data_IF_576184204511
#
_entry.id   IF_576184204511
#
_cell.length_a   1.000
_cell.length_b   1.000
_cell.length_c   1.000
_cell.angle_alpha   90.00
_cell.angle_beta   90.00
_cell.angle_gamma   90.00
#
_symmetry.space_group_name_H-M   'P 1'
#
loop_
_entity.id
_entity.type
_entity.pdbx_description
1 polymer ?
#
# COMPACT_ATOMS: atom_id res chain seq x y z
N UNK A 1 -1.88 -13.01 -11.88
CA UNK A 1 -1.30 -11.66 -12.04
C UNK A 1 -2.81 -10.39 -11.58
N UNK A 2 -3.97 -10.65 -12.03
CA UNK A 2 -4.73 -9.50 -12.09
C UNK A 2 -5.50 -9.69 -11.06
N UNK A 3 -5.40 -10.52 -9.78
CA UNK A 3 -5.70 -10.05 -8.49
C UNK A 3 -4.48 -9.11 -7.82
N UNK A 4 -3.20 -9.30 -8.14
CA UNK A 4 -2.57 -8.62 -7.61
C UNK A 4 -2.72 -7.20 -8.00
N UNK A 5 -3.10 -6.72 -9.40
CA UNK A 5 -3.27 -5.53 -9.96
C UNK A 5 -4.56 -4.80 -9.24
N UNK A 6 -5.57 -6.15 -9.00
CA UNK A 6 -6.62 -5.45 -8.29
C UNK A 6 -6.59 -5.30 -6.93
N UNK A 7 -5.87 -5.86 -6.02
CA UNK A 7 -5.57 -5.67 -5.08
C UNK A 7 -4.96 -4.27 -4.85
N UNK A 8 -3.36 -3.93 -5.75
CA UNK A 8 -3.05 -2.24 -5.77
C UNK A 8 -4.30 -1.39 -6.34
N UNK A 9 -5.06 -1.52 -6.80
CA UNK A 9 -6.02 -0.32 -7.30
C UNK A 9 -6.91 -0.34 -5.73
N UNK A 10 -6.87 -1.77 -4.97
CA UNK A 10 -8.00 -1.27 -3.85
C UNK A 10 -7.00 -0.27 -2.75
N UNK A 11 -5.76 -0.38 -2.90
CA UNK A 11 -5.08 0.24 -1.59
C UNK A 11 -4.52 1.67 -2.07
N UNK A 12 -4.22 1.58 -3.85
CA UNK A 12 -4.08 2.92 -3.87
C UNK A 12 -5.25 4.04 -4.03
N UNK A 13 -6.63 3.28 -4.17
CA UNK A 13 -7.41 3.78 -4.85
C UNK A 13 -8.62 4.26 -3.54
N UNK A 14 -8.33 5.37 -2.56
CA UNK A 14 -8.79 5.41 -1.38
C UNK A 14 -9.96 6.24 -1.48
N UNK A 15 -11.49 6.14 -1.61
CA UNK A 15 -12.77 6.32 -1.40
C UNK A 15 -13.41 6.60 -0.49
N UNK A 16 -13.18 7.56 0.77
CA UNK A 16 -13.79 8.05 1.70
C UNK A 16 -14.89 8.60 1.54
N UNK A 17 -15.81 8.14 2.68
CA UNK A 17 -16.88 9.10 2.99
C UNK A 17 -17.27 9.19 4.35
N UNK A 18 -17.37 10.97 4.93
CA UNK A 18 -17.08 11.55 5.65
C UNK A 18 -18.81 11.75 6.04
N UNK A 19 -19.16 11.45 6.70
CA UNK A 19 -20.49 11.75 7.59
C UNK A 19 -20.58 11.91 9.15
N UNK A 20 -20.35 13.42 9.53
CA UNK A 20 -20.51 13.40 10.82
C UNK A 20 -20.46 13.17 11.56
N UNK A 21 -18.63 12.29 11.53
CA UNK A 21 -17.66 11.55 12.66
C UNK A 21 -17.94 10.48 12.58
N UNK A 22 -18.19 9.78 11.24
CA UNK A 22 -18.04 8.13 10.43
C UNK A 22 -16.80 8.26 9.58
N UNK A 23 -16.25 7.87 9.72
CA UNK A 23 -15.46 7.79 8.13
C UNK A 23 -15.78 6.37 7.78
N UNK A 24 -16.30 6.07 6.49
CA UNK A 24 -16.38 4.76 5.56
C UNK A 24 -15.77 4.84 4.74
N UNK A 25 -14.72 3.84 4.32
CA UNK A 25 -13.74 3.92 3.26
C UNK A 25 -14.75 2.62 3.12
N UNK A 26 -14.89 3.50 1.47
CA UNK A 26 -15.86 2.27 0.59
C UNK A 26 -14.71 1.42 -0.12
N UNK A 27 -13.74 1.72 -0.34
CA UNK A 27 -12.64 0.92 -0.88
C UNK A 27 -11.84 0.55 0.50
N UNK A 28 -12.00 -0.93 1.36
CA UNK A 28 -11.47 -0.96 2.25
C UNK A 28 -9.91 -1.32 1.75
N UNK A 29 -8.68 -0.79 2.21
CA UNK A 29 -7.65 -1.34 2.08
C UNK A 29 -7.24 -2.97 2.61
N UNK A 30 -8.11 -3.08 3.31
CA UNK A 30 -7.75 -4.43 3.86
C UNK A 30 -8.32 -5.66 3.12
N UNK A 31 -8.97 -5.20 2.38
CA UNK A 31 -10.27 -5.95 0.78
C UNK A 31 -8.41 -6.17 -0.31
N UNK A 32 -8.12 -4.44 -0.29
CA UNK A 32 -6.83 -4.77 -1.48
C UNK A 32 -5.94 -5.50 -0.63
N UNK A 33 -5.63 -5.47 0.16
CA UNK A 33 -4.32 -6.53 0.79
C UNK A 33 -4.60 -8.17 0.67
N UNK A 34 -5.68 -8.19 0.64
CA UNK A 34 -6.10 -9.43 1.14
C UNK A 34 -6.43 -10.28 -0.78
N UNK A 35 -6.94 -9.24 -1.47
CA UNK A 35 -6.88 -9.19 -2.97
C UNK A 35 -5.46 -9.68 -3.46
N UNK A 36 -4.37 -9.47 -2.69
CA UNK A 36 -3.03 -8.98 -2.96
C UNK A 36 -2.68 -10.14 -2.50
N UNK A 37 -2.86 -10.87 -1.53
CA UNK A 37 -2.06 -12.25 -0.80
C UNK A 37 -2.62 -13.08 -2.16
N UNK A 38 -3.84 -13.33 -2.30
CA UNK A 38 -4.34 -14.51 -3.31
C UNK A 38 -2.99 -14.06 -5.00
N UNK A 39 -3.56 -12.74 -5.22
CA UNK A 39 -1.99 -12.35 -6.16
C UNK A 39 -0.68 -12.92 -6.34
N UNK A 40 -0.20 -12.82 -5.39
CA UNK A 40 1.08 -13.40 -4.59
C UNK A 40 1.18 -15.11 -4.36
N UNK A 41 0.30 -15.76 -3.68
CA UNK A 41 0.19 -16.98 -3.87
C UNK A 41 0.10 -17.37 -5.32
N UNK A 42 -0.62 -16.89 -6.59
CA UNK A 42 -0.40 -17.47 -7.41
C UNK A 42 1.09 -16.97 -8.55
N UNK A 43 1.92 -16.49 -7.89
CA UNK A 43 3.34 -15.60 -8.82
C UNK A 43 4.04 -16.44 -7.51
N UNK A 44 4.25 -16.64 -6.08
CA UNK A 44 5.11 -17.27 -5.44
C UNK A 44 5.65 -18.35 -5.97
N UNK A 45 5.48 -19.04 -6.98
CA UNK A 45 6.20 -20.11 -7.61
C UNK A 45 7.05 -19.37 -8.50
N UNK A 46 6.50 -18.17 -8.71
CA UNK A 46 7.45 -17.96 -10.12
C UNK A 46 8.58 -16.88 -9.60
N UNK A 47 8.38 -16.59 -8.66
CA UNK A 47 9.72 -15.20 -7.94
C UNK A 47 9.97 -15.26 -6.06
N UNK A 48 10.83 -15.91 -5.67
CA UNK A 48 11.41 -15.48 -4.41
C UNK A 48 11.25 -14.08 -3.93
N UNK A 49 10.80 -12.68 -4.45
CA UNK A 49 10.74 -11.88 -4.21
C UNK A 49 9.11 -11.65 -3.56
N UNK A 50 8.00 -12.80 -4.09
CA UNK A 50 6.25 -12.54 -3.76
C UNK A 50 6.70 -13.29 -2.76
N UNK A 51 7.16 -14.23 -2.11
CA UNK A 51 7.41 -15.30 -0.73
C UNK A 51 7.63 -13.96 0.18
N UNK A 52 8.73 -13.18 -0.16
CA UNK A 52 9.50 -12.62 1.09
C UNK A 52 8.23 -11.46 1.44
N UNK A 53 7.26 -10.97 0.48
CA UNK A 53 6.26 -9.86 0.49
C UNK A 53 5.18 -10.32 1.49
N UNK A 54 4.75 -11.58 1.23
CA UNK A 54 3.55 -12.39 1.49
C UNK A 54 2.95 -12.40 2.94
N UNK A 55 4.14 -12.14 4.37
CA UNK A 55 3.92 -12.10 5.55
C UNK A 55 3.54 -10.52 5.84
N UNK A 56 4.22 -9.93 5.17
CA UNK A 56 3.66 -8.07 5.08
C UNK A 56 2.81 -8.22 4.89
N UNK A 57 1.93 -8.54 3.64
CA UNK A 57 0.64 -8.36 3.21
C UNK A 57 -0.43 -9.11 4.60
N UNK A 58 0.02 -9.98 4.81
CA UNK A 58 -0.86 -10.41 5.98
C UNK A 58 -1.23 -9.68 6.80
N UNK A 59 0.00 -9.17 7.96
CA UNK A 59 0.06 -8.46 8.57
C UNK A 59 -0.81 -7.39 8.29
N UNK A 60 -0.22 -6.30 7.05
CA UNK A 60 -1.19 -5.06 6.97
C UNK A 60 -2.62 -5.60 6.50
N UNK A 61 -2.73 -6.32 6.08
CA UNK A 61 -4.56 -6.92 5.99
C UNK A 61 -5.33 -6.95 6.97
N UNK A 62 -4.62 -7.67 7.85
CA UNK A 62 -4.82 -7.67 9.54
C UNK A 62 -5.14 -6.38 10.50
N UNK A 63 -4.22 -5.66 10.28
CA UNK A 63 -3.97 -3.72 10.56
C UNK A 63 -4.75 -3.28 10.01
N UNK A 64 -5.03 -2.99 8.50
CA UNK A 64 -5.86 -2.16 8.13
C UNK A 64 -7.21 -2.77 8.43
N UNK A 65 -7.71 -4.38 8.59
CA UNK A 65 -8.96 -4.80 8.88
C UNK A 65 -9.29 -4.10 10.40
N UNK A 66 -8.52 -4.34 11.52
CA UNK A 66 -8.61 -3.27 12.88
C UNK A 66 -8.86 -2.09 12.39
N UNK A 67 -7.99 -1.31 11.64
CA UNK A 67 -8.50 0.08 11.58
C UNK A 67 -9.80 0.52 11.40
N UNK A 68 -10.03 -0.17 10.18
CA UNK A 68 -11.63 0.03 9.57
C UNK A 68 -12.83 -0.14 10.52
N UNK A 69 -12.56 -1.64 11.57
CA UNK A 69 -13.34 -1.52 12.38
C UNK A 69 -13.19 -0.67 13.46
N UNK A 70 -12.15 0.30 13.83
CA UNK A 70 -12.44 1.16 14.93
C UNK A 70 -13.16 2.32 14.52
N UNK A 71 -12.79 2.53 13.37
CA UNK A 71 -13.12 3.64 12.46
C UNK A 71 -14.70 3.46 12.39
N UNK A 72 -15.38 2.36 12.10
CA UNK A 72 -17.06 2.48 11.90
C UNK A 72 -17.54 2.71 13.19
N UNK A 73 -16.70 2.18 14.54
CA UNK A 73 -17.42 2.49 15.47
C UNK A 73 -17.33 3.51 16.13
N UNK A 74 -16.54 4.84 15.41
CA UNK A 74 -16.50 6.02 15.48
C UNK A 74 -15.33 6.51 17.11
N UNK A 75 -14.03 5.19 16.99
CA UNK A 75 -13.43 5.16 18.47
C UNK A 75 -11.99 5.36 18.26
N UNK A 76 -11.53 5.89 16.55
CA UNK A 76 -10.16 5.94 15.93
C UNK A 76 -9.61 7.37 16.24
N UNK A 77 -10.94 8.52 16.81
CA UNK A 77 -10.56 9.58 17.02
C UNK A 77 -9.69 9.92 18.33
N UNK A 78 -10.20 8.65 19.45
CA UNK A 78 -9.21 9.15 20.88
C UNK A 78 -8.09 7.77 20.62
N UNK A 79 -7.46 7.74 19.79
CA UNK A 79 -6.31 7.37 19.61
C UNK A 79 -5.51 8.16 18.58
N UNK A 80 -5.61 9.74 18.52
CA UNK A 80 -4.54 10.64 17.68
C UNK A 80 -3.42 10.76 18.17
N UNK A 81 -3.00 10.68 19.56
CA UNK A 81 -1.16 10.55 19.87
C UNK A 81 -0.59 9.25 19.24
N UNK A 82 -0.81 8.18 18.72
CA UNK A 82 0.11 7.05 18.00
C UNK A 82 -0.78 7.13 16.21
N UNK A 83 -1.66 7.79 15.95
CA UNK A 83 -1.49 8.20 14.53
C UNK A 83 -0.54 8.61 13.77
N UNK A 84 0.20 9.26 14.22
CA UNK A 84 1.74 9.60 13.20
C UNK A 84 2.14 8.69 12.93
N UNK A 85 2.85 7.95 13.95
CA UNK A 85 3.90 6.81 13.66
C UNK A 85 3.23 5.79 12.59
N UNK A 86 1.91 5.33 13.27
CA UNK A 86 1.31 4.25 12.86
C UNK A 86 1.11 4.58 11.29
N UNK A 87 0.99 5.74 10.89
CA UNK A 87 0.94 6.34 9.63
C UNK A 87 2.15 6.53 8.78
N UNK A 88 3.41 6.64 9.28
CA UNK A 88 4.80 6.58 9.10
C UNK A 88 5.14 4.99 8.57
N UNK A 89 4.98 4.23 9.70
CA UNK A 89 4.90 2.78 9.24
C UNK A 89 3.85 2.36 8.55
N UNK A 90 2.81 2.26 8.55
CA UNK A 90 1.81 2.08 7.11
C UNK A 90 2.41 2.01 5.60
N UNK A 91 2.20 3.91 6.03
CA UNK A 91 3.33 4.24 4.72
C UNK A 91 4.75 3.63 4.41
N UNK A 92 5.39 3.38 5.37
CA UNK A 92 6.60 2.65 4.35
C UNK A 92 6.71 0.98 4.24
N UNK A 93 5.76 0.25 4.81
CA UNK A 93 5.42 -0.95 4.84
C UNK A 93 4.40 -1.02 3.25
N UNK A 94 3.80 0.08 2.89
CA UNK A 94 3.08 0.26 1.87
C UNK A 94 3.73 0.30 0.21
N UNK A 95 4.75 1.40 0.39
CA UNK A 95 6.37 1.40 -0.30
C UNK A 95 6.93 0.57 -0.59
N UNK A 96 7.21 -0.63 0.47
CA UNK A 96 8.13 -2.08 0.48
C UNK A 96 7.38 -2.80 0.18
N UNK A 97 6.34 -2.92 -0.33
CA UNK A 97 5.25 -4.09 -0.76
C UNK A 97 5.23 -3.63 -1.91
N UNK A 98 4.72 -2.37 -2.90
CA UNK A 98 5.22 -1.85 -4.06
C UNK A 98 6.45 -1.96 -4.62
N UNK A 99 7.40 -2.44 -4.22
CA UNK A 99 8.39 -2.44 -4.72
C UNK A 99 9.31 -3.93 -4.59
N UNK A 100 8.22 -4.86 -3.80
CA UNK A 100 8.85 -5.76 -3.42
C UNK A 100 7.73 -6.66 -5.40
N UNK A 101 6.60 -5.94 -5.20
CA UNK A 101 5.73 -6.61 -6.52
C UNK A 101 7.17 -5.88 -8.07
N UNK A 102 7.03 -4.55 -7.85
CA UNK A 102 7.81 -4.11 -8.91
C UNK A 102 9.29 -4.83 -9.74
N UNK A 103 9.45 -5.32 -8.41
CA UNK A 103 10.79 -6.34 -8.27
C UNK A 103 10.91 -7.48 -8.45
N UNK A 104 9.72 -8.12 -8.29
CA UNK A 104 9.24 -9.59 -8.61
C UNK A 104 8.71 -9.82 -9.99
N UNK A 105 8.10 -8.58 -10.15
CA UNK A 105 7.50 -8.33 -12.27
C UNK A 105 9.07 -8.58 -13.18
N UNK A 106 9.86 -7.99 -12.89
CA UNK A 106 10.85 -7.40 -13.27
C UNK A 106 11.95 -9.04 -13.24
N UNK A 107 12.20 -9.57 -11.90
CA UNK A 107 12.61 -11.22 -11.97
C UNK A 107 11.95 -11.79 -13.09
N UNK A 108 10.48 -12.29 -13.32
CA UNK A 108 9.47 -12.72 -14.02
C UNK A 108 9.98 -12.27 -15.67
N UNK A 109 10.15 -11.13 -15.67
CA UNK A 109 10.31 -10.45 -17.14
C UNK A 109 11.84 -10.87 -17.83
N UNK A 110 12.59 -11.42 -16.67
CA UNK A 110 14.01 -11.99 -16.60
C UNK A 110 14.10 -13.39 -16.72
N UNK A 111 13.01 -14.08 -16.11
CA UNK A 111 13.26 -15.64 -16.21
C UNK A 111 12.68 -16.21 -17.63
N UNK A 112 11.18 -15.73 -18.03
CA UNK A 112 10.77 -16.25 -18.76
C UNK A 112 11.04 -15.13 -20.26
N UNK A 113 11.92 -14.71 -20.18
CA UNK A 113 11.93 -13.51 -21.15
C UNK A 113 10.87 -12.81 -22.39
N UNK A 114 10.19 -12.50 -21.42
CA UNK A 114 8.90 -12.02 -21.75
C UNK A 114 8.99 -10.30 -21.49
N UNK A 115 8.32 -9.60 -22.52
CA UNK A 115 8.30 -7.98 -22.15
C UNK A 115 7.56 -7.13 -21.49
N UNK A 116 7.08 -6.91 -19.95
CA UNK A 116 5.87 -6.24 -19.02
C UNK A 116 6.72 -4.87 -19.10
N UNK A 117 7.93 -4.61 -19.32
CA UNK A 117 8.41 -3.12 -19.04
C UNK A 117 8.68 -2.86 -17.75
N UNK A 118 9.06 -4.03 -17.02
CA UNK A 118 9.56 -3.73 -15.31
C UNK A 118 10.32 -2.67 -15.12
N UNK A 119 11.47 -2.53 -15.91
CA UNK A 119 12.07 -1.19 -15.71
C UNK A 119 11.68 0.52 -16.01
N UNK A 120 10.33 0.10 -16.67
CA UNK A 120 9.53 1.47 -16.65
C UNK A 120 8.48 1.71 -15.05
N UNK A 121 8.35 -0.09 -14.95
CA UNK A 121 7.26 0.21 -13.78
C UNK A 121 8.47 0.50 -12.31
N UNK A 122 9.62 0.00 -12.36
CA UNK A 122 10.82 0.78 -11.60
C UNK A 122 10.87 1.90 -11.39
N UNK A 123 11.27 2.48 -12.76
CA UNK A 123 11.38 4.24 -12.48
C UNK A 123 9.76 5.45 -12.55
N UNK A 124 8.63 4.87 -12.26
CA UNK A 124 7.52 5.22 -12.07
C UNK A 124 7.42 4.90 -10.72
N UNK A 125 7.66 3.76 -9.98
CA UNK A 125 7.71 3.47 -8.45
C UNK A 125 8.57 4.29 -7.90
N UNK A 126 9.99 4.56 -8.18
CA UNK A 126 10.91 5.63 -7.59
C UNK A 126 10.54 6.92 -7.89
N UNK A 127 9.63 7.49 -8.83
CA UNK A 127 9.59 8.96 -9.35
C UNK A 127 8.12 8.84 -8.11
N UNK A 128 7.50 8.52 -7.75
CA UNK A 128 6.16 8.06 -7.14
C UNK A 128 6.74 7.90 -5.17
N UNK A 129 7.87 7.76 -4.79
CA UNK A 129 8.89 7.31 -3.76
C UNK A 129 9.65 8.75 -3.58
N UNK A 130 9.96 9.12 -4.42
CA UNK A 130 10.46 10.69 -4.48
C UNK A 130 9.32 11.94 -3.83
N UNK A 131 8.71 11.80 -4.90
CA UNK A 131 7.31 12.27 -4.74
C UNK A 131 6.95 12.49 -3.45
N UNK A 132 6.38 11.46 -2.88
CA UNK A 132 6.14 11.33 -1.57
C UNK A 132 7.14 11.45 -0.61
N UNK A 133 8.34 10.97 -0.31
CA UNK A 133 9.05 11.84 0.34
C UNK A 133 9.12 12.79 0.29
N UNK A 134 8.99 13.90 -0.38
CA UNK A 134 9.26 15.48 -0.68
C UNK A 134 7.84 16.40 -0.03
N UNK A 135 6.94 15.53 -0.65
CA UNK A 135 4.97 16.15 0.25
C UNK A 135 5.75 15.78 1.96
N UNK A 136 6.13 14.57 2.26
CA UNK A 136 6.28 14.62 4.13
C UNK A 136 7.50 15.75 4.14
N UNK A 137 8.54 15.98 3.73
CA UNK A 137 9.56 16.64 4.37
C UNK A 137 9.19 18.36 4.28
N UNK A 138 7.92 18.22 2.98
CA UNK A 138 7.57 19.71 2.98
C UNK A 138 6.98 19.87 3.96
N UNK A 139 6.41 18.92 4.80
CA UNK A 139 4.88 19.15 5.81
C UNK A 139 6.04 19.36 7.06
N UNK A 140 7.19 18.59 6.82
CA UNK A 140 7.97 18.98 8.22
C UNK A 140 8.45 20.65 8.37
N UNK A 141 8.63 21.19 7.28
CA UNK A 141 9.36 23.02 7.17
C UNK A 141 8.02 23.67 7.21
N UNK A 142 7.61 24.10 8.43
CA UNK A 142 6.54 25.12 8.57
C UNK A 142 6.15 26.55 7.94
N UNK A 143 7.36 26.52 7.01
CA UNK A 143 7.15 27.91 5.83
C UNK A 143 6.13 27.48 4.86
N UNK A 144 5.21 26.13 4.95
CA UNK A 144 4.16 26.03 3.78
C UNK A 144 2.83 25.96 4.58
N UNK A 145 3.07 25.89 5.79
CA UNK A 145 1.46 25.77 6.46
C UNK A 145 0.76 26.68 6.42
N UNK A 146 0.40 27.38 5.49
CA UNK A 146 -0.48 28.68 5.19
C UNK A 146 -0.93 28.56 3.90
N UNK A 147 -1.93 27.61 3.77
CA UNK A 147 -3.46 27.66 3.03
C UNK A 147 -4.28 26.60 2.86
#
# INVERSE_FOLDING_TARGET
>A
MKNIFIGLLFIFLNFNLNLGGMQIDLLPNFVGYLLMIKGIDELIKESEFFDKVRPWAVIMACYTGVIFFLDLIGVSYQLQGFSIILGIINMSISFFILYQIVSGIIDIEQKYGIILEGDKLKSLWSCMTIFDVLIYVSLFIPAFTVV
#
